data_IF_468276755184
#
_entry.id   IF_468276755184
#
_cell.length_a   1.000
_cell.length_b   1.000
_cell.length_c   1.000
_cell.angle_alpha   90.00
_cell.angle_beta   90.00
_cell.angle_gamma   90.00
#
_symmetry.space_group_name_H-M   'P 1'
#
loop_
_entity.id
_entity.type
_entity.pdbx_description
1 polymer ?
#
# COMPACT_ATOMS: atom_id res chain seq x y z
N UNK A 1 -4.20 -1.90 -18.36
CA UNK A 1 -2.73 -2.64 -18.48
C UNK A 1 -1.61 -2.51 -19.43
N UNK A 2 -2.01 -2.47 -20.68
CA UNK A 2 -1.36 -2.02 -21.72
C UNK A 2 -0.74 -0.41 -21.99
N UNK A 3 -2.00 0.56 -21.17
CA UNK A 3 -1.60 2.19 -21.34
C UNK A 3 -0.39 2.05 -20.14
N UNK A 4 0.00 1.50 -19.30
CA UNK A 4 1.01 1.69 -18.61
C UNK A 4 2.31 0.99 -18.81
N UNK A 5 2.30 0.55 -20.14
CA UNK A 5 3.57 -0.12 -20.62
C UNK A 5 4.66 0.88 -20.99
N UNK A 6 4.28 1.83 -21.33
CA UNK A 6 5.47 3.64 -21.73
C UNK A 6 6.25 3.72 -20.04
N UNK A 7 5.18 3.73 -19.62
CA UNK A 7 5.62 3.98 -18.12
C UNK A 7 6.58 3.58 -17.51
N UNK A 8 6.25 2.17 -17.10
CA UNK A 8 6.76 0.89 -16.73
C UNK A 8 8.69 0.87 -17.58
N UNK A 9 8.19 1.34 -18.79
CA UNK A 9 9.57 1.42 -19.60
C UNK A 9 10.73 2.60 -19.17
N UNK A 10 10.15 3.57 -18.05
CA UNK A 10 10.72 4.84 -17.98
C UNK A 10 11.54 4.29 -16.80
N UNK A 11 10.91 3.21 -15.67
CA UNK A 11 10.92 2.67 -14.71
C UNK A 11 12.48 1.88 -14.40
N UNK A 12 12.59 1.34 -16.39
CA UNK A 12 14.08 0.24 -16.64
C UNK A 12 15.04 1.51 -15.81
N UNK A 13 15.10 2.87 -16.32
CA UNK A 13 16.26 3.44 -16.13
C UNK A 13 16.66 3.60 -14.80
N UNK A 14 15.74 3.35 -13.51
CA UNK A 14 16.22 4.05 -12.62
C UNK A 14 16.07 2.53 -11.58
N UNK A 15 16.10 0.98 -12.17
CA UNK A 15 15.53 0.07 -12.06
C UNK A 15 16.28 -0.41 -10.65
N UNK A 16 17.62 -0.16 -10.32
CA UNK A 16 18.78 -0.56 -8.89
C UNK A 16 18.13 0.09 -8.10
N UNK A 17 17.99 1.32 -7.92
CA UNK A 17 17.27 2.59 -6.92
C UNK A 17 15.75 1.70 -6.63
N UNK A 18 14.75 1.93 -7.13
CA UNK A 18 13.49 1.44 -7.36
C UNK A 18 14.28 -0.40 -6.25
N UNK A 19 14.62 -1.60 -6.76
CA UNK A 19 14.84 -2.49 -6.38
C UNK A 19 15.50 -2.35 -4.96
N UNK A 20 16.64 -1.65 -4.79
CA UNK A 20 17.07 -0.99 -3.62
C UNK A 20 15.79 -0.52 -2.59
N UNK A 21 15.04 0.13 -3.29
CA UNK A 21 13.79 0.17 -2.04
C UNK A 21 12.90 -0.39 -1.92
N UNK A 22 12.68 -1.50 -2.44
CA UNK A 22 11.82 -2.66 -2.33
C UNK A 22 12.55 -3.80 -1.20
N UNK A 23 13.74 -4.02 -1.87
CA UNK A 23 14.85 -4.71 -0.60
C UNK A 23 15.04 -4.28 0.68
N UNK A 24 15.45 -2.83 0.74
CA UNK A 24 14.99 -2.05 2.32
C UNK A 24 13.20 -2.62 2.64
N UNK A 25 12.60 -2.29 2.03
CA UNK A 25 10.70 -2.76 2.41
C UNK A 25 10.86 -3.98 3.06
N UNK A 26 11.36 -4.72 2.92
CA UNK A 26 11.47 -6.11 2.91
C UNK A 26 12.03 -6.78 4.10
N UNK A 27 13.55 -5.87 4.24
CA UNK A 27 14.10 -6.08 5.44
C UNK A 27 13.65 -5.47 6.67
N UNK A 28 12.53 -4.30 6.37
CA UNK A 28 12.01 -3.58 7.14
C UNK A 28 10.78 -4.13 7.99
N UNK A 29 10.37 -5.08 6.61
CA UNK A 29 8.68 -5.85 7.23
C UNK A 29 9.20 -7.31 8.06
N UNK A 30 10.29 -7.97 6.99
CA UNK A 30 10.84 -8.95 8.12
C UNK A 30 11.59 -9.14 9.88
N UNK A 31 11.80 -7.59 9.60
CA UNK A 31 12.69 -6.93 11.21
C UNK A 31 11.15 -7.19 11.72
N UNK A 32 10.41 -5.86 11.56
CA UNK A 32 9.21 -5.95 12.26
C UNK A 32 8.25 -7.13 12.60
N UNK A 33 8.08 -8.02 11.76
CA UNK A 33 7.25 -9.37 12.02
C UNK A 33 8.32 -10.07 13.16
N UNK A 34 9.53 -10.01 12.67
CA UNK A 34 11.01 -10.87 13.60
C UNK A 34 10.83 -10.41 14.89
N UNK A 35 10.90 -8.94 15.30
CA UNK A 35 10.73 -8.14 16.46
C UNK A 35 9.33 -8.68 17.79
N UNK A 36 8.30 -8.83 16.74
CA UNK A 36 7.06 -8.72 17.10
C UNK A 36 7.11 -10.40 17.92
N UNK A 37 7.51 -11.35 17.05
CA UNK A 37 7.80 -12.87 16.65
C UNK A 37 8.46 -13.48 17.92
N UNK A 38 10.04 -12.63 18.32
CA UNK A 38 11.09 -12.88 18.63
C UNK A 38 10.78 -12.52 20.51
N UNK A 39 9.67 -10.99 20.28
CA UNK A 39 9.61 -10.79 21.75
C UNK A 39 8.42 -11.94 22.20
N UNK A 40 7.65 -12.01 21.99
CA UNK A 40 6.44 -12.77 21.95
C UNK A 40 6.64 -14.66 22.24
N UNK A 41 7.89 -14.92 21.79
CA UNK A 41 8.62 -16.04 22.28
C UNK A 41 9.46 -16.28 23.71
N UNK A 42 10.24 -14.84 23.36
CA UNK A 42 11.21 -15.02 24.13
C UNK A 42 10.62 -14.85 25.98
N UNK A 43 9.18 -13.49 25.66
CA UNK A 43 8.40 -13.31 27.54
C UNK A 43 7.85 -14.85 27.41
N UNK A 44 7.35 -15.37 26.63
CA UNK A 44 6.80 -16.63 27.45
C UNK A 44 8.07 -17.59 27.79
N UNK A 45 8.98 -17.29 26.99
CA UNK A 45 9.96 -18.64 27.45
C UNK A 45 10.82 -18.41 28.92
N UNK A 46 11.05 -16.83 28.98
CA UNK A 46 11.14 -16.41 30.06
C UNK A 46 10.37 -16.70 31.22
N UNK A 47 9.03 -16.25 31.46
CA UNK A 47 8.19 -16.78 31.86
C UNK A 47 7.99 -18.24 32.69
N UNK A 48 8.00 -19.40 31.52
CA UNK A 48 8.25 -20.55 31.61
C UNK A 48 9.23 -20.94 32.01
N UNK A 49 10.51 -20.70 32.15
CA UNK A 49 11.92 -20.65 32.68
C UNK A 49 11.89 -20.00 34.36
N UNK A 50 11.20 -19.12 34.90
CA UNK A 50 10.82 -18.79 36.11
C UNK A 50 10.07 -19.28 36.71
N UNK A 51 9.30 -20.03 36.19
CA UNK A 51 8.25 -20.75 36.86
C UNK A 51 9.05 -22.32 37.10
N UNK A 52 9.29 -22.65 36.35
CA UNK A 52 10.48 -24.08 36.11
C UNK A 52 11.52 -23.86 37.12
N UNK A 53 12.18 -22.50 37.48
CA UNK A 53 13.44 -22.61 38.71
C UNK A 53 14.55 -22.55 37.55
N UNK A 54 14.44 -22.38 36.18
CA UNK A 54 15.69 -22.56 35.30
C UNK A 54 16.48 -21.47 35.68
N UNK A 55 17.51 -21.49 36.24
CA UNK A 55 18.49 -20.26 36.70
C UNK A 55 19.93 -20.24 35.13
N UNK A 56 19.55 -21.57 34.42
CA UNK A 56 20.39 -21.89 33.18
C UNK A 56 20.29 -21.13 31.90
N UNK A 57 18.83 -20.38 32.15
CA UNK A 57 17.73 -19.91 30.71
C UNK A 57 18.85 -18.75 30.13
N UNK A 58 19.57 -18.92 29.10
CA UNK A 58 20.30 -17.66 28.10
C UNK A 58 19.02 -16.49 28.12
N UNK A 59 19.08 -15.85 28.73
CA UNK A 59 18.15 -14.85 28.16
C UNK A 59 19.12 -13.76 27.41
N UNK A 60 20.55 -13.35 27.39
CA UNK A 60 21.48 -13.02 26.63
C UNK A 60 21.15 -12.15 24.71
N UNK A 61 20.95 -13.82 24.53
CA UNK A 61 20.94 -13.96 22.86
C UNK A 61 19.70 -12.96 22.24
N UNK A 62 18.44 -14.23 23.01
CA UNK A 62 17.12 -13.09 22.60
C UNK A 62 16.96 -11.95 22.57
N UNK A 63 17.26 -11.14 24.24
CA UNK A 63 17.30 -9.94 24.38
C UNK A 63 18.30 -9.02 23.35
N UNK A 64 19.23 -9.68 22.78
CA UNK A 64 20.39 -9.43 21.69
C UNK A 64 19.34 -9.14 20.44
N UNK A 65 18.95 -10.09 19.99
CA UNK A 65 17.60 -10.50 18.70
C UNK A 65 17.06 -9.62 18.86
N UNK A 66 16.32 -9.42 19.82
CA UNK A 66 14.85 -8.17 19.84
C UNK A 66 15.68 -7.11 19.74
N UNK A 67 16.42 -6.45 20.06
CA UNK A 67 17.33 -5.05 19.75
C UNK A 67 17.73 -5.52 18.30
N UNK A 68 18.73 -5.76 18.18
CA UNK A 68 19.08 -6.62 16.81
C UNK A 68 17.52 -5.90 15.29
N UNK A 69 16.59 -6.38 15.66
CA UNK A 69 15.70 -6.84 14.81
C UNK A 69 14.30 -5.09 15.03
N UNK A 70 14.79 -4.67 16.46
CA UNK A 70 14.33 -3.16 16.75
C UNK A 70 15.10 -2.40 16.03
N UNK A 71 16.59 -2.18 15.71
CA UNK A 71 17.15 -1.70 15.17
C UNK A 71 17.01 -1.62 13.87
N UNK A 72 17.45 -2.78 13.23
CA UNK A 72 17.02 -3.09 11.47
C UNK A 72 15.94 -2.63 11.28
N UNK A 73 14.08 -2.60 11.84
CA UNK A 73 13.31 -2.20 11.74
C UNK A 73 13.16 -0.50 11.76
N UNK A 74 14.18 0.37 12.39
CA UNK A 74 13.78 1.44 12.36
C UNK A 74 14.78 1.96 11.58
N UNK A 75 16.58 1.52 11.09
CA UNK A 75 17.16 1.81 10.24
C UNK A 75 16.51 1.50 8.97
N UNK A 76 15.85 0.65 8.88
CA UNK A 76 15.54 0.23 7.54
C UNK A 76 14.33 0.70 7.03
N UNK A 77 13.35 1.45 7.86
CA UNK A 77 12.51 2.33 7.34
C UNK A 77 12.86 3.49 6.80
N UNK A 78 13.76 4.06 8.09
CA UNK A 78 14.31 5.12 7.29
C UNK A 78 14.88 5.35 6.02
N UNK A 79 16.06 4.30 6.21
CA UNK A 79 16.65 4.03 4.53
C UNK A 79 15.53 3.49 3.68
N UNK A 80 14.50 2.88 3.95
CA UNK A 80 13.44 2.48 2.47
C UNK A 80 12.80 4.04 2.09
N UNK A 81 12.55 4.87 2.97
CA UNK A 81 11.71 6.15 2.88
C UNK A 81 12.67 6.71 2.01
N UNK A 82 13.75 7.03 2.36
CA UNK A 82 14.35 7.69 1.64
C UNK A 82 14.92 7.89 0.23
N UNK A 83 15.44 6.12 0.41
CA UNK A 83 15.52 5.46 -0.87
C UNK A 83 14.29 5.60 -2.29
N UNK A 84 13.35 5.12 -1.79
CA UNK A 84 11.67 4.83 -2.41
C UNK A 84 11.15 6.42 -2.67
N UNK A 85 11.86 7.38 -1.80
CA UNK A 85 11.35 8.81 -2.12
C UNK A 85 12.08 9.17 -3.34
N UNK A 86 13.17 9.32 -3.16
CA UNK A 86 14.56 9.65 -4.25
C UNK A 86 14.39 9.09 -5.22
N UNK A 87 14.04 7.44 -5.36
CA UNK A 87 13.72 7.52 -6.76
C UNK A 87 12.60 7.18 -7.34
N UNK A 88 11.35 7.90 -6.66
CA UNK A 88 9.76 7.92 -7.55
C UNK A 88 10.65 9.37 -7.57
N UNK A 89 10.86 10.78 -6.88
CA UNK A 89 10.94 11.82 -7.43
C UNK A 89 11.66 12.14 -8.72
N UNK A 90 12.92 10.88 -8.60
CA UNK A 90 13.61 11.23 -10.02
C UNK A 90 12.62 10.18 -11.20
N UNK A 91 11.82 9.52 -11.17
CA UNK A 91 11.16 9.51 -12.07
C UNK A 91 10.09 10.13 -12.33
N UNK A 92 9.61 10.77 -11.93
CA UNK A 92 8.71 12.09 -11.86
C UNK A 92 9.45 12.88 -12.77
N UNK A 93 10.82 13.14 -12.27
CA UNK A 93 11.03 14.43 -13.18
C UNK A 93 11.37 14.00 -14.18
N UNK A 94 12.09 13.07 -14.59
CA UNK A 94 11.95 12.67 -16.34
C UNK A 94 10.49 12.04 -16.52
N UNK A 95 9.23 12.02 -16.26
CA UNK A 95 8.56 11.94 -16.48
C UNK A 95 7.69 13.32 -17.01
N UNK A 96 7.59 14.83 -16.03
CA UNK A 96 7.87 16.08 -16.44
C UNK A 96 8.38 16.30 -17.58
N UNK A 97 9.52 15.64 -17.41
CA UNK A 97 10.39 16.75 -18.66
C UNK A 97 9.84 15.36 -20.04
N UNK A 98 9.37 14.24 -20.12
CA UNK A 98 9.07 14.10 -21.50
C UNK A 98 7.88 14.32 -21.81
N UNK A 99 6.90 14.72 -20.45
CA UNK A 99 5.54 15.12 -21.30
C UNK A 99 5.71 16.82 -21.46
N UNK A 100 6.27 17.73 -21.00
CA UNK A 100 6.54 18.57 -21.32
C UNK A 100 7.16 19.12 -23.21
N UNK A 101 7.95 17.86 -22.90
CA UNK A 101 8.78 18.10 -24.45
C UNK A 101 7.87 17.71 -25.64
N UNK A 102 7.22 17.15 -25.10
CA UNK A 102 5.88 17.00 -26.37
C UNK A 102 4.83 17.61 -26.40
N UNK A 103 4.74 18.50 -25.30
CA UNK A 103 3.93 19.87 -25.31
C UNK A 103 4.38 21.18 -26.16
N UNK A 104 5.38 21.21 -26.05
CA UNK A 104 6.76 22.07 -26.79
C UNK A 104 6.21 22.53 -28.24
N UNK A 105 6.80 21.14 -29.26
CA UNK A 105 6.60 21.38 -30.58
C UNK A 105 4.95 22.01 -31.02
N UNK A 106 3.93 21.64 -29.90
CA UNK A 106 2.86 22.08 -30.58
C UNK A 106 2.46 23.43 -30.82
N UNK A 107 1.81 23.96 -31.72
CA UNK A 107 1.22 25.11 -32.30
C UNK A 107 0.82 25.36 -31.42
N UNK A 108 0.40 27.09 -31.52
CA UNK A 108 -0.72 27.85 -30.25
C UNK A 108 -2.09 27.46 -30.51
N UNK A 109 -2.08 27.22 -31.75
CA UNK A 109 -3.43 26.74 -32.03
C UNK A 109 -4.01 25.08 -32.24
N UNK A 110 -2.72 24.39 -31.98
CA UNK A 110 -2.88 22.76 -31.39
C UNK A 110 -2.91 23.45 -29.82
N UNK A 111 -2.89 23.89 -29.07
CA UNK A 111 -2.52 24.48 -27.72
C UNK A 111 -4.05 24.99 -27.63
N UNK A 112 -4.21 25.56 -27.80
CA UNK A 112 -5.96 26.47 -28.22
C UNK A 112 -7.07 25.15 -27.93
N UNK A 113 -6.83 24.06 -28.40
CA UNK A 113 -8.01 23.11 -28.35
C UNK A 113 -8.08 22.40 -26.76
N UNK A 114 -6.81 22.56 -26.10
CA UNK A 114 -6.92 22.54 -24.64
C UNK A 114 -7.18 23.26 -23.86
N UNK A 115 -7.89 23.36 -22.69
CA UNK A 115 -8.33 23.82 -21.11
C UNK A 115 -7.04 24.43 -20.66
N UNK A 116 -6.90 26.13 -20.42
CA UNK A 116 -5.91 26.15 -19.72
C UNK A 116 -5.23 24.87 -18.52
N UNK A 117 -6.63 24.87 -17.28
CA UNK A 117 -6.33 23.89 -16.33
C UNK A 117 -6.79 22.79 -16.85
N UNK A 118 -6.46 21.82 -18.34
CA UNK A 118 -6.78 20.43 -18.32
C UNK A 118 -5.05 20.41 -18.58
N UNK A 119 -4.25 21.07 -19.14
CA UNK A 119 -2.67 20.82 -19.65
C UNK A 119 -2.55 21.04 -18.10
N UNK A 120 -2.55 22.21 -17.41
CA UNK A 120 -2.02 22.25 -15.79
C UNK A 120 -1.96 20.77 -15.08
N UNK A 121 -3.73 20.10 -15.07
CA UNK A 121 -4.01 19.12 -14.48
C UNK A 121 -2.97 17.59 -15.01
N UNK A 122 -3.03 17.76 -16.37
CA UNK A 122 -2.24 16.27 -17.04
C UNK A 122 -0.82 16.70 -16.78
N UNK A 123 0.07 17.70 -16.62
CA UNK A 123 1.09 17.96 -16.26
C UNK A 123 1.77 17.65 -14.73
N UNK A 124 0.97 18.21 -14.05
CA UNK A 124 1.00 18.01 -12.81
C UNK A 124 0.32 17.19 -12.10
N UNK A 125 -1.08 16.93 -12.15
CA UNK A 125 -1.60 15.75 -11.15
C UNK A 125 -2.04 15.15 -11.59
N UNK A 126 -1.98 14.30 -12.89
CA UNK A 126 -2.13 12.98 -13.90
C UNK A 126 -0.12 12.32 -13.66
N UNK A 127 0.89 13.05 -13.71
CA UNK A 127 1.98 12.64 -13.72
C UNK A 127 2.00 12.35 -12.21
N UNK A 128 2.12 13.00 -11.07
CA UNK A 128 2.07 12.66 -9.49
C UNK A 128 0.73 11.46 -9.23
N UNK A 129 -0.23 11.40 -10.02
CA UNK A 129 -0.89 10.29 -9.70
C UNK A 129 0.29 9.22 -10.24
N UNK A 130 0.94 8.66 -11.10
CA UNK A 130 2.20 8.08 -11.82
C UNK A 130 2.60 7.27 -10.89
N UNK A 131 3.01 8.21 -10.19
CA UNK A 131 4.41 7.78 -8.60
C UNK A 131 3.59 6.64 -7.75
N UNK A 132 2.14 7.05 -7.56
CA UNK A 132 1.14 5.85 -6.62
C UNK A 132 1.74 4.77 -7.42
N UNK A 133 2.24 4.57 -8.72
CA UNK A 133 1.23 2.97 -9.12
C UNK A 133 2.78 1.98 -8.40
N UNK A 134 4.00 2.98 -7.90
CA UNK A 134 5.31 1.94 -7.72
C UNK A 134 5.23 1.97 -6.17
N UNK A 135 5.04 2.90 -5.21
CA UNK A 135 5.02 3.10 -4.02
C UNK A 135 3.96 2.26 -3.27
N UNK A 136 2.78 2.43 -4.42
CA UNK A 136 1.56 2.35 -3.60
C UNK A 136 0.83 0.65 -4.30
N UNK A 137 1.27 0.04 -5.17
CA UNK A 137 1.18 -1.22 -5.91
C UNK A 137 2.08 -2.16 -6.15
N UNK A 138 3.35 -1.92 -6.55
CA UNK A 138 4.28 -3.06 -6.88
C UNK A 138 4.81 -2.82 -5.99
N UNK A 139 5.66 -2.27 -5.27
CA UNK A 139 6.51 -2.15 -3.57
C UNK A 139 5.26 -2.94 -2.80
N UNK A 140 4.61 -3.41 -2.37
CA UNK A 140 3.94 -3.65 -1.23
C UNK A 140 3.50 -4.80 -1.59
N UNK A 141 3.42 -5.15 -3.13
CA UNK A 141 2.83 -6.16 -3.78
C UNK A 141 3.64 -7.29 -4.00
N UNK A 142 5.40 -6.83 -4.15
CA UNK A 142 6.32 -7.59 -3.84
C UNK A 142 6.69 -7.72 -2.58
N UNK A 143 7.07 -6.92 -1.71
CA UNK A 143 6.91 -7.28 -0.47
C UNK A 143 6.19 -8.36 0.04
N UNK A 144 5.10 -7.79 -0.55
CA UNK A 144 4.38 -9.25 0.84
C UNK A 144 4.40 -10.47 -0.01
N UNK A 145 4.55 -10.75 -1.44
CA UNK A 145 4.63 -12.14 -1.66
C UNK A 145 6.19 -12.50 -0.78
N UNK A 146 7.28 -11.29 -1.05
CA UNK A 146 8.53 -11.82 -0.36
C UNK A 146 8.39 -12.48 1.13
N UNK A 147 7.60 -11.59 1.66
CA UNK A 147 7.11 -11.55 3.03
C UNK A 147 6.79 -13.17 3.14
N UNK A 148 5.22 -13.20 2.68
CA UNK A 148 4.73 -15.06 2.47
C UNK A 148 5.95 -15.83 2.60
N UNK A 149 6.75 -15.96 1.31
CA UNK A 149 7.51 -17.24 1.11
C UNK A 149 8.99 -17.16 2.48
N UNK A 150 9.57 -16.04 2.87
CA UNK A 150 10.23 -15.84 3.82
C UNK A 150 9.89 -16.64 5.12
N UNK A 151 8.79 -15.99 5.36
CA UNK A 151 7.65 -16.63 6.57
C UNK A 151 7.59 -17.52 6.56
N UNK A 152 6.85 -18.61 5.66
CA UNK A 152 6.09 -19.89 5.51
C UNK A 152 7.62 -20.37 6.03
N UNK A 153 8.79 -20.19 5.17
CA UNK A 153 9.72 -20.74 4.79
C UNK A 153 10.84 -20.90 6.66
N UNK A 154 10.41 -20.02 6.52
CA UNK A 154 11.23 -19.78 8.29
C UNK A 154 10.87 -20.23 9.06
N UNK A 155 9.30 -20.51 9.43
CA UNK A 155 8.47 -21.33 10.08
C UNK A 155 8.07 -23.02 9.75
N UNK A 156 8.47 -23.03 8.63
CA UNK A 156 8.51 -25.04 7.99
C UNK A 156 9.97 -25.42 8.71
N UNK A 157 10.73 -24.72 9.62
CA UNK A 157 11.65 -25.52 9.86
C UNK A 157 11.17 -25.76 12.17
N UNK A 158 10.29 -25.30 11.95
CA UNK A 158 9.87 -25.30 13.26
C UNK A 158 8.92 -26.20 12.98
N UNK A 159 7.90 -25.76 12.20
CA UNK A 159 6.71 -26.93 12.28
C UNK A 159 6.06 -26.44 10.59
N UNK A 160 5.90 -27.92 9.74
CA UNK A 160 5.55 -27.72 8.26
C UNK A 160 4.20 -27.25 8.23
N UNK A 161 3.37 -28.17 9.02
CA UNK A 161 1.69 -27.93 8.75
C UNK A 161 1.20 -26.86 9.17
N UNK A 162 1.78 -26.35 10.08
CA UNK A 162 1.60 -24.85 10.81
C UNK A 162 1.91 -24.16 9.90
N UNK A 163 3.72 -23.92 9.28
CA UNK A 163 3.98 -23.13 8.59
C UNK A 163 3.04 -22.41 7.09
N UNK A 164 2.64 -24.25 6.30
CA UNK A 164 2.00 -23.77 5.43
C UNK A 164 0.03 -23.07 5.71
N UNK A 165 -0.49 -23.67 6.60
CA UNK A 165 -1.69 -22.99 7.10
C UNK A 165 -1.43 -21.47 6.59
N UNK A 166 -0.33 -21.01 7.79
CA UNK A 166 -0.43 -19.74 8.04
C UNK A 166 0.26 -18.81 6.44
N UNK A 167 1.14 -19.50 5.92
CA UNK A 167 1.42 -18.79 4.04
C UNK A 167 0.50 -19.51 3.39
N UNK A 168 -0.41 -20.49 3.74
CA UNK A 168 -1.52 -20.86 2.62
C UNK A 168 -2.73 -19.46 2.77
N UNK A 169 -2.87 -18.90 4.07
CA UNK A 169 -4.40 -18.25 3.89
C UNK A 169 -3.89 -16.97 3.95
N UNK A 170 -2.51 -16.30 3.83
CA UNK A 170 -1.49 -15.23 3.56
C UNK A 170 -1.47 -15.06 1.95
N UNK A 171 -1.05 -16.24 1.64
CA UNK A 171 -1.30 -16.50 0.02
C UNK A 171 -2.44 -16.54 -0.67
N UNK A 172 -3.76 -16.96 -0.09
CA UNK A 172 -4.89 -16.88 -0.89
C UNK A 172 -5.43 -15.26 -0.51
N UNK A 173 -5.23 -14.45 0.96
CA UNK A 173 -5.20 -13.20 1.35
C UNK A 173 -5.08 -12.36 -0.21
N UNK A 174 -3.66 -12.27 -0.58
CA UNK A 174 -2.77 -11.82 -1.46
C UNK A 174 -3.34 -12.11 -2.83
N UNK A 175 -4.05 -13.40 -3.35
CA UNK A 175 -4.68 -13.30 -4.73
C UNK A 175 -6.06 -13.21 -4.65
N UNK A 176 -6.85 -13.04 -3.27
CA UNK A 176 -8.28 -13.16 -3.76
C UNK A 176 -8.35 -11.32 -3.38
N UNK A 177 -8.24 -11.13 -2.11
CA UNK A 177 -8.66 -9.66 -2.11
C UNK A 177 -8.23 -8.28 -2.79
N UNK A 178 -6.91 -8.73 -3.76
CA UNK A 178 -7.32 -7.02 -4.79
C UNK A 178 -7.94 -7.51 -6.09
N UNK A 179 -8.08 -8.52 -6.26
CA UNK A 179 -8.92 -8.09 -7.74
C UNK A 179 -10.37 -8.20 -7.32
N UNK A 180 -10.60 -8.70 -6.48
CA UNK A 180 -12.10 -8.45 -5.38
C UNK A 180 -12.23 -6.84 -5.49
N UNK A 181 -11.46 -6.31 -4.51
CA UNK A 181 -11.56 -5.20 -3.87
C UNK A 181 -11.44 -4.08 -5.80
N UNK A 182 -10.53 -4.26 -6.43
CA UNK A 182 -10.07 -3.52 -7.91
C UNK A 182 -11.34 -3.37 -8.80
N UNK A 183 -11.83 -4.87 -8.50
CA UNK A 183 -13.08 -4.74 -9.74
C UNK A 183 -14.48 -4.00 -9.00
N UNK A 184 -14.59 -3.73 -7.51
CA UNK A 184 -15.62 -3.56 -6.62
C UNK A 184 -15.30 -1.44 -6.70
N UNK A 185 -14.05 -1.42 -7.02
CA UNK A 185 -13.62 -0.20 -6.70
C UNK A 185 -13.16 1.17 -8.02
N UNK A 186 -12.94 0.04 -8.92
CA UNK A 186 -12.88 0.59 -10.60
C UNK A 186 -13.92 1.61 -11.35
N UNK A 187 -15.06 1.50 -10.78
CA UNK A 187 -16.15 2.54 -11.62
C UNK A 187 -16.29 3.95 -10.61
N UNK A 188 -16.00 3.29 -9.50
CA UNK A 188 -16.10 4.31 -8.34
C UNK A 188 -14.70 5.26 -8.09
N UNK A 189 -13.87 4.75 -8.89
CA UNK A 189 -12.41 5.82 -8.65
C UNK A 189 -12.46 6.23 -10.45
N UNK A 190 -12.88 5.88 -11.21
CA UNK A 190 -13.12 6.39 -12.46
C UNK A 190 -14.05 7.87 -12.36
N UNK A 191 -15.27 7.86 -11.65
CA UNK A 191 -15.88 8.84 -11.55
C UNK A 191 -15.57 9.68 -10.40
N UNK A 192 -14.70 9.06 -9.75
CA UNK A 192 -14.12 9.88 -8.51
C UNK A 192 -13.29 11.29 -9.44
N UNK A 193 -12.20 10.57 -10.21
CA UNK A 193 -11.49 11.36 -11.24
C UNK A 193 -11.69 12.05 -12.24
N UNK A 194 -13.26 11.99 -12.64
CA UNK A 194 -14.01 12.69 -13.18
C UNK A 194 -14.94 14.03 -12.37
N UNK A 195 -15.02 13.39 -11.46
CA UNK A 195 -16.10 14.80 -10.83
C UNK A 195 -15.12 15.55 -10.12
N UNK A 196 -14.16 14.98 -9.98
CA UNK A 196 -12.73 16.59 -9.13
C UNK A 196 -12.32 16.73 -10.24
N UNK A 197 -12.52 16.79 -11.59
CA UNK A 197 -11.86 17.09 -12.32
C UNK A 197 -12.86 18.67 -12.93
N UNK A 198 -14.31 17.96 -13.07
CA UNK A 198 -15.04 18.53 -13.14
C UNK A 198 -15.41 19.85 -12.81
N UNK A 199 -15.17 19.46 -11.10
CA UNK A 199 -15.59 20.58 -10.01
C UNK A 199 -14.14 21.36 -10.27
N UNK A 200 -13.23 21.29 -10.36
CA UNK A 200 -11.83 22.01 -10.19
C UNK A 200 -11.82 23.18 -11.64
N UNK A 201 -12.52 22.30 -12.68
CA UNK A 201 -12.88 23.05 -13.69
C UNK A 201 -14.00 24.19 -13.98
N UNK A 202 -15.13 23.88 -13.34
CA UNK A 202 -16.25 25.12 -12.61
C UNK A 202 -15.72 25.76 -12.11
N UNK A 203 -15.22 25.78 -10.80
CA UNK A 203 -14.20 26.64 -9.72
C UNK A 203 -13.48 27.78 -10.40
N UNK A 204 -12.31 27.27 -11.63
CA UNK A 204 -11.57 28.09 -11.76
C UNK A 204 -12.66 29.15 -13.11
N UNK A 205 -13.14 28.20 -13.55
CA UNK A 205 -14.41 29.27 -14.58
C UNK A 205 -15.29 30.05 -13.61
N UNK A 206 -15.38 29.73 -12.58
CA UNK A 206 -16.49 30.73 -11.55
C UNK A 206 -15.36 31.71 -11.35
N UNK A 207 -14.18 31.75 -10.83
CA UNK A 207 -13.02 32.70 -10.32
C UNK A 207 -12.80 33.76 -11.59
N UNK A 208 -12.53 32.88 -12.46
CA UNK A 208 -12.15 33.77 -13.62
C UNK A 208 -13.51 34.71 -14.12
N UNK A 209 -14.28 33.96 -14.18
CA UNK A 209 -15.76 35.11 -14.63
C UNK A 209 -16.25 35.37 -13.59
N UNK A 210 -16.18 36.09 -12.27
CA UNK A 210 -17.00 36.58 -11.35
C UNK A 210 -17.43 37.54 -12.15
N UNK A 211 -17.11 38.70 -12.52
CA UNK A 211 -17.55 39.63 -13.03
C UNK A 211 -18.63 39.80 -13.83
N UNK A 212 -18.63 38.86 -15.06
CA UNK A 212 -19.44 39.01 -16.23
C UNK A 212 -20.55 37.96 -15.65
N UNK A 213 -20.31 37.33 -14.34
CA UNK A 213 -21.36 36.63 -13.60
C UNK A 213 -22.12 37.50 -12.97
N UNK A 214 -21.77 38.13 -12.23
CA UNK A 214 -22.17 39.27 -11.58
C UNK A 214 -23.06 40.31 -12.50
N UNK A 215 -22.63 41.02 -13.82
CA UNK A 215 -23.25 41.86 -14.72
C UNK A 215 -24.30 41.16 -14.97
N UNK A 216 -24.01 39.62 -15.53
CA UNK A 216 -25.35 39.41 -15.89
C UNK A 216 -26.90 38.58 -15.11
N UNK A 217 -26.30 38.95 -13.39
CA UNK A 217 -26.74 38.03 -12.66
C UNK A 217 -26.86 36.73 -12.77
N UNK A 218 -25.74 36.21 -13.29
CA UNK A 218 -25.83 34.27 -13.17
C UNK A 218 -25.25 33.80 -12.03
N UNK A 219 -24.49 34.56 -11.29
CA UNK A 219 -23.49 33.62 -10.56
C UNK A 219 -24.26 32.51 -9.34
N UNK A 220 -25.77 33.46 -8.80
CA UNK A 220 -26.50 32.27 -8.67
C UNK A 220 -26.78 30.37 -9.12
N UNK A 221 -26.84 30.87 -10.21
CA UNK A 221 -27.43 29.67 -11.48
C UNK A 221 -26.04 29.19 -11.29
N UNK A 222 -24.76 29.78 -11.70
CA UNK A 222 -23.69 28.71 -11.53
C UNK A 222 -22.83 28.36 -10.00
N UNK A 223 -23.53 28.69 -9.07
CA UNK A 223 -23.12 28.15 -7.64
C UNK A 223 -23.65 27.41 -7.71
N UNK A 224 -25.17 27.40 -7.81
CA UNK A 224 -25.86 25.83 -7.80
C UNK A 224 -25.34 24.60 -8.69
N UNK A 225 -25.25 25.04 -9.82
CA UNK A 225 -24.46 24.30 -10.57
C UNK A 225 -23.14 23.28 -9.92
N UNK A 226 -22.23 24.72 -9.67
CA UNK A 226 -20.66 23.78 -8.84
C UNK A 226 -21.14 23.44 -7.52
N UNK A 227 -22.06 23.52 -6.71
CA UNK A 227 -22.24 22.67 -5.55
C UNK A 227 -23.21 21.34 -5.90
N UNK A 228 -24.18 21.53 -6.73
CA UNK A 228 -24.78 19.90 -7.62
C UNK A 228 -23.19 19.00 -7.42
N UNK A 229 -22.20 19.27 -8.15
CA UNK A 229 -21.11 18.65 -8.84
C UNK A 229 -19.97 18.60 -7.72
N UNK A 230 -20.01 19.31 -6.71
CA UNK A 230 -19.63 19.20 -5.69
C UNK A 230 -20.23 17.91 -4.28
N UNK A 231 -21.87 18.30 -4.26
CA UNK A 231 -22.01 16.87 -4.09
C UNK A 231 -22.21 15.59 -4.66
N UNK A 232 -22.09 15.73 -5.77
CA UNK A 232 -21.79 14.13 -6.70
C UNK A 232 -20.62 14.05 -6.09
N UNK A 233 -19.36 14.51 -5.90
CA UNK A 233 -17.90 14.54 -6.01
C UNK A 233 -18.27 13.70 -4.32
N UNK A 234 -18.61 13.93 -3.67
CA UNK A 234 -18.64 13.76 -2.20
C UNK A 234 -19.06 12.42 -2.33
N UNK A 235 -20.53 11.99 -2.77
CA UNK A 235 -20.84 11.18 -2.52
C UNK A 235 -20.08 10.05 -3.36
N UNK A 236 -19.61 10.10 -4.51
CA UNK A 236 -18.66 9.71 -4.75
C UNK A 236 -16.74 9.10 -3.84
N UNK A 237 -16.47 10.26 -3.63
CA UNK A 237 -15.54 9.85 -2.15
C UNK A 237 -15.77 9.21 -1.03
N UNK A 238 -17.53 9.35 -0.32
CA UNK A 238 -17.81 8.65 0.70
C UNK A 238 -18.11 7.33 0.01
N UNK A 239 -18.51 6.83 -1.06
CA UNK A 239 -18.49 5.49 -1.59
C UNK A 239 -16.88 4.41 -1.42
N UNK A 240 -15.74 5.43 -2.05
CA UNK A 240 -14.55 5.23 -2.27
C UNK A 240 -14.46 5.04 -0.31
N UNK A 241 -14.10 5.73 0.29
CA UNK A 241 -13.84 5.59 1.59
C UNK A 241 -14.57 4.25 2.46
N UNK A 242 -15.80 3.88 2.08
CA UNK A 242 -16.62 2.81 2.58
C UNK A 242 -15.76 1.78 2.27
N UNK A 243 -16.09 1.84 0.62
CA UNK A 243 -14.76 0.47 0.39
C UNK A 243 -13.39 0.25 0.77
N UNK A 244 -12.70 1.22 1.26
CA UNK A 244 -11.59 1.21 1.98
C UNK A 244 -11.84 0.64 3.16
N UNK A 245 -12.67 1.29 4.06
CA UNK A 245 -13.18 0.76 5.41
C UNK A 245 -13.70 -0.81 5.41
N UNK A 246 -14.01 -1.23 4.56
CA UNK A 246 -14.41 -2.71 4.68
C UNK A 246 -13.47 -3.72 4.03
N UNK A 247 -12.41 -3.00 3.57
CA UNK A 247 -11.64 -3.68 2.94
C UNK A 247 -10.53 -4.12 4.18
N UNK A 248 -10.64 -3.00 4.86
CA UNK A 248 -9.32 -2.93 6.05
C UNK A 248 -10.09 -3.91 7.10
N UNK A 249 -11.60 -3.54 7.13
CA UNK A 249 -11.96 -5.02 8.27
C UNK A 249 -11.98 -6.12 7.88
N UNK A 250 -12.37 -6.40 6.77
CA UNK A 250 -11.92 -7.33 6.38
C UNK A 250 -10.45 -7.91 6.48
N UNK A 251 -9.65 -7.68 6.06
CA UNK A 251 -8.07 -7.80 6.37
C UNK A 251 -7.68 -7.87 8.23
N UNK A 252 -8.59 -7.37 8.82
CA UNK A 252 -8.47 -7.71 10.10
C UNK A 252 -9.11 -8.81 10.83
N UNK A 253 -10.06 -9.15 9.65
CA UNK A 253 -11.02 -10.05 10.18
C UNK A 253 -10.62 -11.59 9.93
N UNK A 254 -9.69 -11.75 8.78
CA UNK A 254 -8.55 -12.90 7.91
C UNK A 254 -7.83 -12.62 9.31
N UNK A 255 -7.16 -11.72 9.42
CA UNK A 255 -5.87 -11.62 10.68
C UNK A 255 -6.01 -12.43 11.42
N UNK A 256 -7.39 -12.56 12.32
CA UNK A 256 -7.87 -12.38 13.53
C UNK A 256 -7.98 -14.00 13.48
N UNK A 257 -8.86 -14.27 12.18
CA UNK A 257 -9.13 -15.57 12.13
C UNK A 257 -7.36 -16.46 11.93
N UNK A 258 -6.81 -15.99 11.48
CA UNK A 258 -5.58 -16.75 11.20
C UNK A 258 -4.87 -16.69 12.33
N UNK A 259 -5.04 -15.94 13.37
CA UNK A 259 -4.55 -15.65 14.59
C UNK A 259 -4.74 -16.83 15.90
N UNK A 260 -5.88 -17.10 15.79
CA UNK A 260 -7.04 -18.01 16.42
C UNK A 260 -6.40 -19.41 15.57
N UNK A 261 -6.24 -19.67 14.24
CA UNK A 261 -6.28 -21.09 13.60
C UNK A 261 -4.70 -21.12 13.88
N UNK A 262 -3.77 -20.33 14.40
CA UNK A 262 -2.23 -20.74 15.09
C UNK A 262 -2.42 -20.50 16.32
N UNK A 263 -2.81 -20.31 17.11
CA UNK A 263 -3.05 -20.31 18.46
C UNK A 263 -3.75 -22.30 18.17
N UNK A 264 -4.66 -22.40 17.91
CA UNK A 264 -5.70 -24.01 17.99
C UNK A 264 -4.72 -24.92 17.50
N UNK A 265 -3.52 -24.68 16.03
CA UNK A 265 -3.33 -25.51 15.93
C UNK A 265 -1.89 -25.97 16.54
N UNK A 266 -1.01 -25.04 17.20
CA UNK A 266 0.35 -24.75 18.21
C UNK A 266 -0.18 -25.26 19.45
N UNK A 267 -1.91 -25.55 20.26
CA UNK A 267 -1.59 -25.63 21.53
C UNK A 267 -1.72 -27.18 21.48
N UNK A 268 -2.21 -27.59 20.44
CA UNK A 268 -2.00 -29.47 19.61
C UNK A 268 -0.66 -30.31 19.35
N UNK A 269 0.26 -29.26 19.62
CA UNK A 269 1.36 -29.64 19.17
C UNK A 269 2.48 -28.74 18.67
N UNK A 270 3.93 -28.67 18.14
CA UNK A 270 4.46 -28.26 17.52
C UNK A 270 5.82 -29.40 17.55
N UNK A 271 6.08 -29.30 15.99
CA UNK A 271 6.98 -30.45 15.57
C UNK A 271 7.14 -31.88 16.40
N UNK A 272 5.80 -32.50 16.57
CA UNK A 272 6.14 -33.60 17.35
C UNK A 272 6.31 -33.56 18.58
N UNK A 273 6.28 -32.06 19.30
CA UNK A 273 6.06 -31.54 20.89
C UNK A 273 4.65 -31.26 21.23
N UNK A 274 4.17 -32.52 22.07
CA UNK A 274 2.94 -31.72 22.45
C UNK A 274 2.65 -31.01 23.41
N UNK A 275 3.80 -30.67 24.25
CA UNK A 275 3.71 -29.25 24.75
C UNK A 275 5.13 -28.38 24.66
N UNK A 276 4.36 -27.49 23.25
CA UNK A 276 5.08 -26.60 22.78
C UNK A 276 5.04 -25.28 23.44
N UNK A 277 4.55 -25.05 24.75
CA UNK A 277 5.23 -23.89 25.45
C UNK A 277 5.16 -22.63 25.26
N UNK A 278 5.96 -22.01 24.96
CA UNK A 278 6.55 -20.69 23.97
C UNK A 278 6.21 -20.34 23.24
N UNK A 279 6.75 -21.70 21.94
CA UNK A 279 6.27 -21.91 20.94
C UNK A 279 4.53 -21.67 20.04
N UNK A 280 3.94 -21.48 21.13
CA UNK A 280 2.48 -20.67 20.86
C UNK A 280 2.60 -19.48 20.68
N UNK A 281 3.04 -18.60 21.49
CA UNK A 281 3.41 -17.24 21.52
C UNK A 281 3.51 -17.01 19.74
N UNK A 282 5.11 -17.95 19.99
CA UNK A 282 5.96 -17.68 18.26
C UNK A 282 4.91 -17.51 17.06
N UNK A 283 4.69 -18.66 16.84
CA UNK A 283 3.13 -18.58 15.80
C UNK A 283 2.27 -17.95 16.03
N UNK A 284 1.23 -17.37 17.05
CA UNK A 284 0.61 -16.59 17.13
C UNK A 284 1.01 -14.78 16.93
N UNK A 285 1.96 -14.30 17.56
CA UNK A 285 2.46 -12.96 17.51
C UNK A 285 3.55 -13.27 15.76
N UNK A 286 3.81 -14.38 15.50
CA UNK A 286 4.30 -14.41 13.56
C UNK A 286 2.60 -13.71 12.73
N UNK A 287 2.24 -14.82 13.09
CA UNK A 287 0.88 -14.42 12.14
C UNK A 287 0.11 -12.51 12.55
N UNK A 288 -0.19 -12.69 13.95
CA UNK A 288 -0.66 -11.14 13.46
C UNK A 288 0.45 -10.10 12.57
N UNK A 289 1.84 -10.28 13.25
CA UNK A 289 2.66 -9.08 12.68
C UNK A 289 2.79 -9.53 11.37
N UNK A 290 2.61 -10.25 10.61
CA UNK A 290 2.46 -10.53 9.32
C UNK A 290 1.36 -9.95 8.54
N UNK A 291 0.15 -10.88 9.19
CA UNK A 291 -0.82 -9.78 8.44
C UNK A 291 -0.99 -8.05 8.98
N UNK A 292 -0.39 -7.71 9.55
CA UNK A 292 -0.03 -6.49 9.95
C UNK A 292 0.83 -5.74 8.90
N UNK A 293 1.86 -6.74 8.17
CA UNK A 293 3.08 -6.31 7.14
C UNK A 293 1.83 -6.41 5.46
N UNK A 294 0.45 -7.19 5.82
CA UNK A 294 0.19 -7.04 4.37
C UNK A 294 -0.88 -6.14 4.43
N UNK A 295 -1.55 -5.53 5.36
CA UNK A 295 -2.55 -3.93 5.19
C UNK A 295 -2.05 -2.73 3.81
N UNK A 296 -0.91 -2.70 3.56
CA UNK A 296 -0.66 -1.89 2.66
C UNK A 296 -1.51 -2.54 1.08
N UNK A 297 -1.39 -3.37 1.24
CA UNK A 297 -1.65 -4.18 -0.14
C UNK A 297 -3.16 -3.88 -0.88
N UNK A 298 -4.22 -3.78 0.62
CA UNK A 298 -5.85 -3.81 0.16
C UNK A 298 -5.74 -2.32 -0.58
N UNK A 299 -5.27 -1.56 0.06
CA UNK A 299 -5.07 -0.14 -0.32
C UNK A 299 -4.63 0.00 -1.67
N UNK A 300 -3.71 -0.90 -2.24
CA UNK A 300 -2.82 -0.53 -3.56
C UNK A 300 -3.73 -0.44 -4.49
N UNK A 301 -4.81 -1.50 -4.62
CA UNK A 301 -5.43 -1.97 -5.96
C UNK A 301 -6.38 -0.55 -6.10
N UNK A 302 -7.02 -0.11 -5.22
CA UNK A 302 -8.20 0.67 -4.81
C UNK A 302 -7.96 1.95 -5.98
N UNK A 303 -6.45 2.50 -5.53
CA UNK A 303 -5.96 3.60 -6.07
C UNK A 303 -5.60 3.41 -7.77
N UNK A 304 -5.30 1.97 -7.76
CA UNK A 304 -5.36 1.38 -9.71
C UNK A 304 -5.93 2.23 -10.17
N UNK A 305 -7.43 1.81 -10.32
CA UNK A 305 -8.26 2.86 -11.02
C UNK A 305 -7.75 4.42 -11.56
N UNK A 306 -6.98 5.05 -10.47
CA UNK A 306 -7.00 6.29 -11.01
C UNK A 306 -6.05 6.02 -11.86
N UNK A 307 -4.71 5.77 -11.29
CA UNK A 307 -3.17 5.54 -11.77
C UNK A 307 -3.83 5.29 -13.55
N UNK A 308 -4.79 4.32 -13.84
CA UNK A 308 -5.18 3.64 -14.95
C UNK A 308 -5.90 4.99 -16.03
N UNK A 309 -6.63 5.66 -14.93
CA UNK A 309 -7.41 6.74 -15.67
C UNK A 309 -6.90 7.92 -16.53
N UNK A 310 -5.46 8.10 -15.02
CA UNK A 310 -4.24 9.15 -15.29
C UNK A 310 -3.37 8.83 -16.46
N UNK A 311 -2.88 7.05 -16.70
CA UNK A 311 -2.35 7.00 -17.65
C UNK A 311 -3.11 7.41 -18.96
N UNK A 312 -4.13 6.99 -18.96
CA UNK A 312 -5.18 7.14 -20.27
C UNK A 312 -5.22 8.04 -20.90
N UNK A 313 -4.55 9.66 -20.11
CA UNK A 313 -4.59 11.11 -20.19
C UNK A 313 -3.56 11.48 -20.74
N UNK A 314 -2.31 11.15 -20.54
CA UNK A 314 -0.93 11.63 -20.96
C UNK A 314 -0.70 10.85 -21.59
#
# INVERSE_FOLDING_TARGET
MRALLPYLALYKRHKWMLTLGIVLAIITLLASIGLLTLSGWFLSASAAAGFAGLYSFNYMLPAAGVRGTAITRTAGRYFERLVSHDATFRVLQHLRIYTFSKLLPLSPAGLARFRQGELLNRVVADVDTLDHLYLRVISPMVGAFVVIVVVTLGLSFLDVPIALTLGGIMLMTLIILPPLFYRAGKTTGENLTRLRGEYRQQLTSWLQGQAELTIFGASKRYRTRMENTELNWHEAQRRQSELTAFSQALMMLIGGFAVIAMLWMASGGVGGNPQPGPLIALFVFCALAAFEALAPVTGAFQHLGQVIASALRI
#
